data_IF_821354612346
#
_entry.id   IF_821354612346
#
_cell.length_a   1.000
_cell.length_b   1.000
_cell.length_c   1.000
_cell.angle_alpha   90.00
_cell.angle_beta   90.00
_cell.angle_gamma   90.00
#
_symmetry.space_group_name_H-M   'P 1'
#
loop_
_entity.id
_entity.type
_entity.pdbx_description
1 polymer ?
#
# COMPACT_ATOMS: atom_id res chain seq x y z
N UNK A 1 -0.13 -33.09 26.15
CA UNK A 1 -1.48 -32.74 25.64
C UNK A 1 -1.71 -30.48 25.83
N UNK A 2 -1.58 -30.47 24.20
CA UNK A 2 -1.68 -29.43 23.64
C UNK A 2 -1.18 -27.80 24.18
N UNK A 3 0.06 -27.17 24.53
CA UNK A 3 0.69 -26.33 24.20
C UNK A 3 0.01 -25.57 22.78
N UNK A 4 -1.06 -24.98 23.38
CA UNK A 4 -1.48 -24.10 22.07
C UNK A 4 -0.67 -22.72 22.10
N UNK A 5 0.27 -23.03 21.36
CA UNK A 5 1.04 -21.95 20.61
C UNK A 5 0.08 -21.32 19.46
N UNK A 6 -0.91 -20.10 19.99
CA UNK A 6 -1.06 -19.30 19.50
C UNK A 6 0.16 -18.61 18.95
N UNK A 7 0.40 -18.73 17.68
CA UNK A 7 1.49 -18.10 17.13
C UNK A 7 0.87 -16.67 17.22
N UNK A 8 1.78 -15.71 17.63
CA UNK A 8 1.56 -14.19 17.81
C UNK A 8 1.19 -13.57 16.51
N UNK A 9 0.39 -13.22 16.18
CA UNK A 9 -0.63 -12.38 14.59
C UNK A 9 0.28 -11.24 14.71
N UNK A 10 1.04 -10.46 13.27
CA UNK A 10 1.04 -9.53 13.43
C UNK A 10 0.08 -8.65 12.04
N UNK A 11 0.09 -7.05 12.74
CA UNK A 11 -0.42 -6.70 11.03
C UNK A 11 0.64 -5.82 10.24
N UNK A 12 0.50 -6.17 9.05
CA UNK A 12 1.48 -5.68 8.37
C UNK A 12 1.10 -3.95 7.33
N UNK A 13 1.48 -3.14 7.27
CA UNK A 13 1.45 -1.38 6.95
C UNK A 13 2.26 -1.98 5.36
N UNK A 14 1.74 -2.17 4.37
CA UNK A 14 2.62 -2.06 2.67
C UNK A 14 2.26 -0.85 2.35
N UNK A 15 3.52 0.13 2.38
CA UNK A 15 3.66 1.59 1.54
C UNK A 15 3.45 1.49 0.32
N UNK A 16 2.56 1.68 -0.55
CA UNK A 16 2.76 1.93 -1.85
C UNK A 16 2.50 3.42 -2.32
N UNK A 17 2.96 4.44 -1.85
CA UNK A 17 3.18 5.86 -1.76
C UNK A 17 3.52 6.32 -3.19
N UNK A 18 2.91 7.38 -3.58
CA UNK A 18 3.04 7.71 -4.76
C UNK A 18 3.72 9.70 -4.60
N UNK A 19 5.30 9.38 -4.75
CA UNK A 19 6.29 10.68 -4.23
C UNK A 19 6.42 11.90 -5.78
N UNK A 20 6.54 13.00 -5.37
CA UNK A 20 6.54 14.01 -6.29
C UNK A 20 8.42 14.00 -6.74
N UNK A 21 8.93 13.55 -5.77
CA UNK A 21 10.21 12.88 -6.02
C UNK A 21 10.75 11.58 -6.20
N UNK A 22 9.64 10.54 -6.08
CA UNK A 22 9.73 9.73 -6.19
C UNK A 22 10.18 9.00 -8.13
N UNK A 23 11.30 8.42 -8.16
CA UNK A 23 12.34 8.27 -9.24
C UNK A 23 10.97 7.07 -10.15
N UNK A 24 10.51 8.12 -11.27
CA UNK A 24 9.31 7.40 -12.04
C UNK A 24 9.89 6.48 -12.65
N UNK A 25 10.29 5.19 -12.60
CA UNK A 25 10.75 3.80 -13.09
C UNK A 25 9.49 3.68 -14.03
N UNK A 26 9.85 4.26 -15.30
CA UNK A 26 8.68 4.18 -16.87
C UNK A 26 7.74 5.31 -16.62
N UNK A 27 7.67 5.76 -15.95
CA UNK A 27 6.75 6.89 -15.61
C UNK A 27 5.47 6.40 -14.82
N UNK A 28 5.86 5.66 -14.00
CA UNK A 28 4.77 5.00 -13.85
C UNK A 28 5.52 4.63 -11.50
N UNK A 29 4.51 4.49 -10.86
CA UNK A 29 5.01 4.50 -9.63
C UNK A 29 5.26 3.07 -9.41
N UNK A 30 5.97 2.89 -8.75
CA UNK A 30 6.60 1.35 -8.83
C UNK A 30 6.02 0.02 -8.23
N UNK A 31 5.06 0.75 -6.79
CA UNK A 31 4.47 -0.50 -7.08
C UNK A 31 3.65 -1.39 -7.93
N UNK A 32 3.34 0.14 -9.08
CA UNK A 32 2.44 -1.13 -9.98
C UNK A 32 3.02 -1.29 -10.86
N UNK A 33 4.38 -1.25 -11.29
CA UNK A 33 5.53 -1.95 -12.21
C UNK A 33 4.91 -3.39 -12.54
N UNK A 34 4.73 -3.20 -13.67
CA UNK A 34 4.48 -4.97 -14.31
C UNK A 34 5.28 -5.95 -14.11
N UNK A 35 5.22 -7.28 -13.27
CA UNK A 35 6.55 -8.14 -13.24
C UNK A 35 5.56 -9.25 -14.40
N UNK A 36 6.02 -9.81 -15.65
CA UNK A 36 5.56 -11.34 -15.63
C UNK A 36 3.96 -11.17 -15.90
N UNK A 37 3.34 -9.55 -16.58
CA UNK A 37 1.85 -9.60 -16.55
C UNK A 37 1.33 -9.03 -14.95
N UNK A 38 1.50 -8.89 -14.08
CA UNK A 38 1.11 -8.44 -12.59
C UNK A 38 1.63 -7.36 -12.55
N UNK A 39 1.35 -6.73 -11.82
CA UNK A 39 1.48 -6.08 -10.78
C UNK A 39 2.36 -6.08 -9.41
N UNK A 40 3.47 -5.70 -9.56
CA UNK A 40 4.53 -6.22 -8.09
C UNK A 40 3.50 -6.13 -6.86
N UNK A 41 3.04 -5.30 -6.25
CA UNK A 41 2.21 -5.06 -5.23
C UNK A 41 1.17 -6.23 -4.97
N UNK A 42 0.20 -6.72 -6.23
CA UNK A 42 0.15 -8.00 -6.22
C UNK A 42 0.97 -9.48 -5.49
N UNK A 43 2.18 -9.38 -5.70
CA UNK A 43 3.12 -10.60 -5.81
C UNK A 43 3.36 -10.77 -4.23
N UNK A 44 3.29 -9.02 -3.41
CA UNK A 44 3.62 -8.75 -2.27
C UNK A 44 2.55 -9.11 -1.48
N UNK A 45 1.13 -9.08 -1.82
CA UNK A 45 -0.19 -9.09 -0.73
C UNK A 45 -0.50 -10.63 -1.28
N UNK A 46 -0.09 -11.45 -2.14
CA UNK A 46 0.21 -12.83 -2.27
C UNK A 46 0.85 -13.50 -1.40
N UNK A 47 2.14 -12.88 -1.14
CA UNK A 47 3.16 -13.33 -0.09
C UNK A 47 2.69 -13.09 1.25
N UNK A 48 2.18 -12.08 1.70
CA UNK A 48 1.30 -11.80 3.00
C UNK A 48 0.56 -12.61 3.11
N UNK A 49 -0.03 -12.47 2.52
CA UNK A 49 -1.64 -14.03 2.55
C UNK A 49 -1.25 -15.15 2.74
N UNK A 50 -0.07 -15.66 2.57
CA UNK A 50 0.67 -17.19 2.73
C UNK A 50 1.08 -17.16 4.27
N UNK A 51 1.33 -16.11 4.69
CA UNK A 51 1.91 -16.05 5.99
C UNK A 51 1.25 -15.93 7.48
N UNK A 52 1.55 -17.31 8.15
CA UNK A 52 1.04 -17.59 9.35
C UNK A 52 0.87 -16.56 10.41
N UNK A 53 1.94 -16.05 10.35
CA UNK A 53 1.98 -14.99 11.69
C UNK A 53 1.52 -13.88 11.50
N UNK A 54 1.19 -13.17 10.41
CA UNK A 54 0.19 -12.30 10.15
C UNK A 54 -1.11 -12.51 10.12
N UNK A 55 -1.79 -11.16 10.56
CA UNK A 55 -3.45 -11.21 11.04
C UNK A 55 -3.59 -10.09 9.53
N UNK A 56 -3.92 -8.77 10.04
CA UNK A 56 -3.80 -8.04 8.77
C UNK A 56 -2.97 -7.28 7.99
N UNK A 57 -3.74 -7.23 6.84
CA UNK A 57 -2.94 -5.90 6.11
C UNK A 57 -3.44 -5.07 5.54
N UNK A 58 -2.49 -3.97 5.82
CA UNK A 58 -2.88 -2.42 5.63
C UNK A 58 -2.38 -1.98 4.74
N UNK A 59 -2.86 -1.73 3.44
CA UNK A 59 -1.97 -0.95 2.02
C UNK A 59 -2.50 0.59 1.92
N UNK A 60 -1.34 1.30 2.06
CA UNK A 60 -1.32 2.43 2.22
C UNK A 60 -0.65 2.92 0.72
N UNK A 61 -2.01 4.07 -0.25
CA UNK A 61 -1.35 4.51 -1.39
C UNK A 61 -2.24 5.33 -2.01
N UNK A 62 -2.38 5.20 -3.43
CA UNK A 62 -3.84 6.29 -4.15
C UNK A 62 -4.60 5.03 -3.92
N UNK A 63 -5.65 5.37 -3.39
CA UNK A 63 -7.09 4.85 -2.93
C UNK A 63 -7.18 4.48 -4.46
N UNK A 64 -7.41 4.98 -5.24
CA UNK A 64 -8.51 4.78 -6.67
C UNK A 64 -7.58 3.67 -7.23
N UNK A 65 -6.69 4.30 -7.18
CA UNK A 65 -5.40 2.95 -7.88
C UNK A 65 -5.42 1.45 -7.56
N UNK A 66 -5.23 2.09 -6.24
CA UNK A 66 -5.18 0.47 -5.11
C UNK A 66 -6.64 -0.47 -5.74
N UNK A 67 -7.22 0.19 -5.53
CA UNK A 67 -8.83 -0.28 -5.70
C UNK A 67 -8.86 -0.87 -7.64
N UNK A 68 -8.70 -0.05 -8.33
CA UNK A 68 -8.49 -1.07 -9.63
C UNK A 68 -7.61 -1.86 -10.11
N UNK A 69 -6.36 -1.99 -9.25
CA UNK A 69 -6.10 -3.23 -9.35
C UNK A 69 -5.94 -4.55 -8.59
N UNK A 70 -6.40 -4.19 -7.40
CA UNK A 70 -7.61 -5.35 -6.69
C UNK A 70 -8.24 -6.02 -7.53
N UNK A 71 -9.33 -5.41 -8.00
CA UNK A 71 -10.69 -5.88 -8.66
C UNK A 71 -10.08 -6.30 -9.91
N UNK A 72 -9.64 -5.87 -10.40
CA UNK A 72 -8.58 -6.50 -11.73
C UNK A 72 -7.70 -7.72 -11.65
N UNK A 73 -7.12 -7.40 -10.64
CA UNK A 73 -6.80 -9.02 -10.06
C UNK A 73 -7.12 -10.54 -9.60
N UNK A 74 -8.94 -9.97 -9.06
CA UNK A 74 -9.42 -11.26 -8.65
C UNK A 74 -9.03 -11.36 -7.33
N UNK A 75 -8.72 -10.76 -6.48
CA UNK A 75 -8.31 -10.53 -5.07
C UNK A 75 -9.19 -10.56 -3.83
N UNK A 76 -9.62 -11.81 -3.51
CA UNK A 76 -10.32 -11.24 -2.21
C UNK A 76 -9.42 -10.83 -1.26
N UNK A 77 -10.56 -9.80 -1.00
CA UNK A 77 -10.42 -8.89 0.65
C UNK A 77 -10.35 -9.36 1.55
N UNK A 78 -10.63 -10.45 2.06
CA UNK A 78 -11.73 -10.61 3.40
C UNK A 78 -11.34 -12.18 3.45
N UNK A 79 -10.67 -12.88 2.15
CA UNK A 79 -10.03 -14.09 2.66
C UNK A 79 -8.43 -14.35 1.58
N UNK A 80 -7.68 -15.27 2.27
CA UNK A 80 -7.70 -15.65 3.94
C UNK A 80 -7.37 -15.12 4.74
N UNK A 81 -6.68 -13.21 4.27
CA UNK A 81 -6.89 -12.20 5.17
C UNK A 81 -7.36 -11.01 5.01
N UNK A 82 -7.58 -10.71 6.09
CA UNK A 82 -8.55 -8.92 5.81
C UNK A 82 -7.39 -8.37 4.91
N UNK A 83 -7.79 -7.42 3.85
CA UNK A 83 -6.98 -6.59 3.33
C UNK A 83 -7.74 -5.20 3.19
N UNK A 84 -7.05 -4.70 4.20
CA UNK A 84 -7.74 -2.78 4.41
C UNK A 84 -6.43 -1.90 3.01
N UNK A 85 -7.59 -0.92 2.60
CA UNK A 85 -6.80 0.17 1.39
C UNK A 85 -7.31 0.85 2.31
N UNK A 86 -5.75 1.83 2.14
CA UNK A 86 -6.16 3.29 3.28
C UNK A 86 -5.01 4.32 2.31
N UNK A 87 -5.89 5.34 2.29
CA UNK A 87 -5.87 6.51 1.23
C UNK A 87 -4.66 7.15 1.85
N UNK A 88 -3.59 7.27 1.25
CA UNK A 88 -2.20 7.98 1.45
C UNK A 88 -2.74 9.97 1.38
N UNK A 89 -2.58 10.37 2.79
CA UNK A 89 -3.48 11.98 3.12
C UNK A 89 -1.70 12.56 2.75
N UNK A 90 -2.28 14.19 1.44
CA UNK A 90 -0.94 14.64 1.84
C UNK A 90 -0.30 14.94 2.94
N UNK A 91 1.08 15.22 2.96
CA UNK A 91 1.67 15.82 4.07
C UNK A 91 0.89 16.68 5.06
N UNK A 92 0.79 16.68 6.11
CA UNK A 92 -0.01 17.50 7.12
C UNK A 92 0.72 18.86 7.30
N UNK A 93 1.03 19.74 6.60
CA UNK A 93 1.13 20.93 6.74
C UNK A 93 0.16 21.29 7.30
N UNK A 94 0.36 21.93 8.65
CA UNK A 94 -0.65 23.10 9.36
C UNK A 94 -0.09 24.48 8.57
N UNK A 95 -0.47 24.83 7.29
CA UNK A 95 0.08 25.96 7.03
C UNK A 95 -0.33 27.06 8.40
N UNK A 96 0.09 27.03 9.20
CA UNK A 96 0.21 28.34 10.37
C UNK A 96 1.27 29.10 10.02
N UNK A 97 0.71 30.41 9.26
CA UNK A 97 0.86 31.54 8.56
C UNK A 97 2.81 31.33 8.26
N UNK A 98 2.66 31.53 7.20
CA UNK A 98 4.12 32.43 6.39
C UNK A 98 3.70 33.00 5.04
N UNK A 99 3.98 34.30 5.55
CA UNK A 99 3.52 35.24 4.02
C UNK A 99 4.11 34.58 3.05
N UNK A 100 3.53 34.90 1.95
CA UNK A 100 3.57 34.40 0.75
C UNK A 100 4.42 35.61 0.57
N UNK A 101 5.86 35.62 -0.36
CA UNK A 101 6.69 36.19 -1.11
C UNK A 101 6.15 36.09 -2.57
N UNK A 102 5.88 36.91 -3.36
CA UNK A 102 5.92 37.13 -4.44
C UNK A 102 7.57 37.16 -5.07
N UNK A 103 7.44 36.21 -5.69
CA UNK A 103 9.17 36.27 -6.39
C UNK A 103 8.52 36.21 -8.25
N UNK A 104 8.26 37.52 -8.61
CA UNK A 104 8.27 37.83 -10.22
C UNK A 104 9.58 37.78 -10.29
N UNK A 105 9.89 36.97 -11.32
CA UNK A 105 11.18 36.85 -12.65
C UNK A 105 10.92 36.54 -13.86
#
# INVERSE_FOLDING_TARGET
MSSSNEHKKYDVILVAGEGKSSYKVYHQNKAFLTLQGKCVILYVIQALQQVKSIGDIYIVGLKDKLEQVLHSSRIDREFPKRIHVVEQKPICMKTSGRHSYNLNR
#
